data_IF_211287263822
#
_entry.id   IF_211287263822
#
_cell.length_a   1.000
_cell.length_b   1.000
_cell.length_c   1.000
_cell.angle_alpha   90.00
_cell.angle_beta   90.00
_cell.angle_gamma   90.00
#
_symmetry.space_group_name_H-M   'P 1'
#
loop_
_entity.id
_entity.type
_entity.pdbx_description
1 polymer ?
#
# COMPACT_ATOMS: atom_id res chain seq x y z
N UNK A 1 1.90 -13.92 -3.60
CA UNK A 1 2.73 -12.76 -4.02
C UNK A 1 2.69 -11.49 -2.89
N UNK A 2 1.62 -11.25 -2.88
CA UNK A 2 1.19 -9.79 -1.69
C UNK A 2 2.28 -9.87 -0.24
N UNK A 3 2.29 -11.20 -0.06
CA UNK A 3 3.06 -11.65 1.56
C UNK A 3 4.14 -11.22 1.56
N UNK A 4 5.13 -11.16 0.56
CA UNK A 4 6.11 -11.30 0.27
C UNK A 4 6.55 -9.57 -0.04
N UNK A 5 5.96 -8.96 -0.67
CA UNK A 5 5.60 -7.04 -1.08
C UNK A 5 5.52 -6.57 0.59
N UNK A 6 4.69 -6.92 0.88
CA UNK A 6 3.90 -6.46 2.78
C UNK A 6 5.68 -7.23 3.36
N UNK A 7 6.14 -8.29 3.47
CA UNK A 7 7.45 -8.24 4.02
C UNK A 7 8.40 -7.11 3.90
N UNK A 8 8.89 -6.93 2.32
CA UNK A 8 9.60 -5.89 1.84
C UNK A 8 9.32 -4.18 2.49
N UNK A 9 7.49 -4.30 2.28
CA UNK A 9 7.27 -2.89 2.99
C UNK A 9 7.33 -2.65 4.29
N UNK A 10 7.14 -3.91 5.29
CA UNK A 10 7.11 -3.72 6.82
C UNK A 10 8.87 -3.76 7.12
N UNK A 11 9.46 -4.03 6.40
CA UNK A 11 10.99 -3.51 6.28
C UNK A 11 11.72 -2.35 6.28
N UNK A 12 11.44 -2.09 4.98
CA UNK A 12 11.31 -0.59 4.37
C UNK A 12 10.58 0.47 5.46
N UNK A 13 9.86 0.30 6.57
CA UNK A 13 8.97 1.33 7.45
C UNK A 13 9.58 1.00 9.14
N UNK A 14 10.50 -0.27 8.97
CA UNK A 14 11.27 -0.14 10.39
C UNK A 14 12.64 0.16 10.22
N UNK A 15 12.84 0.61 9.00
CA UNK A 15 14.25 0.86 8.96
C UNK A 15 14.23 2.54 8.56
N UNK A 16 13.18 2.82 9.58
CA UNK A 16 13.36 4.48 9.90
C UNK A 16 13.43 5.57 8.63
N UNK A 17 13.09 5.21 7.44
CA UNK A 17 12.56 5.97 6.58
C UNK A 17 11.22 6.81 7.14
N UNK A 18 11.70 7.99 7.60
CA UNK A 18 10.93 8.93 7.81
C UNK A 18 9.55 9.11 6.64
N UNK A 19 9.29 8.24 5.82
CA UNK A 19 8.02 8.76 4.85
C UNK A 19 7.25 9.25 5.52
N UNK A 20 6.32 10.16 4.38
CA UNK A 20 5.19 10.67 5.08
C UNK A 20 4.54 8.99 4.61
N UNK A 21 2.88 9.34 4.85
CA UNK A 21 2.13 8.07 4.34
C UNK A 21 1.63 8.19 3.30
N UNK A 22 1.72 9.51 2.55
CA UNK A 22 0.95 9.64 1.04
C UNK A 22 2.14 8.67 -0.01
N UNK A 23 3.59 8.80 0.86
CA UNK A 23 4.58 8.58 -0.26
C UNK A 23 4.78 7.00 0.06
N UNK A 24 4.63 6.16 1.42
CA UNK A 24 4.53 4.73 1.02
C UNK A 24 3.05 4.71 0.76
N UNK A 25 1.86 4.91 0.40
CA UNK A 25 0.70 4.60 -0.15
C UNK A 25 1.19 4.49 -1.79
N UNK A 26 1.82 5.43 -2.19
CA UNK A 26 2.15 5.68 -3.55
C UNK A 26 3.50 4.81 -3.94
N UNK A 27 4.36 4.41 -2.86
CA UNK A 27 5.47 3.14 -3.36
C UNK A 27 4.23 1.79 -3.38
N UNK A 28 3.76 1.35 -2.50
CA UNK A 28 2.69 0.55 -2.39
C UNK A 28 1.69 0.11 -3.72
N UNK A 29 1.68 1.39 -4.12
CA UNK A 29 1.02 1.10 -5.62
C UNK A 29 1.54 0.61 -6.64
N UNK A 30 3.21 1.42 -6.76
CA UNK A 30 3.92 1.04 -7.84
C UNK A 30 4.46 -0.13 -7.97
N UNK A 31 4.56 -0.89 -6.94
CA UNK A 31 4.82 -2.58 -6.36
C UNK A 31 3.85 -3.21 -6.30
N UNK A 32 2.50 -2.94 -7.20
CA UNK A 32 1.27 -4.00 -6.98
C UNK A 32 1.37 -4.77 -8.46
N UNK A 33 0.81 -5.98 -8.84
CA UNK A 33 0.92 -6.40 -9.54
C UNK A 33 -0.28 -5.99 -10.45
N UNK A 34 -0.36 -6.28 -11.75
CA UNK A 34 -1.20 -5.68 -12.53
C UNK A 34 -2.87 -6.01 -12.38
N UNK A 35 -3.11 -7.51 -11.63
CA UNK A 35 -4.27 -7.56 -11.05
C UNK A 35 -4.47 -7.08 -10.18
N UNK A 36 -3.85 -6.12 -9.33
CA UNK A 36 -4.55 -4.76 -8.51
C UNK A 36 -3.96 -3.73 -8.70
N UNK A 37 -4.49 -3.43 -10.13
CA UNK A 37 -4.18 -2.08 -11.12
C UNK A 37 -5.29 -1.00 -10.60
N UNK A 38 -6.69 -1.83 -9.89
CA UNK A 38 -8.00 -1.51 -9.59
C UNK A 38 -7.98 -0.65 -8.42
N UNK A 39 -6.95 -0.81 -7.27
CA UNK A 39 -6.51 -1.08 -5.78
C UNK A 39 -6.26 0.83 -6.29
N UNK A 40 -5.34 1.47 -6.88
CA UNK A 40 -5.08 2.95 -7.34
C UNK A 40 -6.01 3.91 -8.00
N UNK A 41 -6.84 2.77 -8.07
CA UNK A 41 -7.90 3.91 -8.78
C UNK A 41 -8.81 4.16 -8.03
N UNK A 42 -9.57 3.20 -7.31
CA UNK A 42 -10.34 3.07 -5.96
C UNK A 42 -9.85 3.93 -4.96
N UNK A 43 -8.67 3.88 -4.97
CA UNK A 43 -7.81 4.65 -3.80
C UNK A 43 -8.29 6.38 -3.68
N UNK A 44 -7.93 6.83 -5.12
CA UNK A 44 -8.14 8.04 -5.45
C UNK A 44 -9.42 8.37 -5.80
N UNK A 45 -10.80 7.82 -5.72
CA UNK A 45 -12.02 8.25 -6.66
C UNK A 45 -12.72 8.30 -5.10
N UNK A 46 -12.35 7.79 -4.19
CA UNK A 46 -13.08 8.43 -2.58
C UNK A 46 -12.02 7.53 -1.32
N UNK A 47 -11.23 7.14 -1.48
CA UNK A 47 -10.59 6.38 -0.75
C UNK A 47 -9.19 7.19 0.37
N UNK A 48 -8.86 8.31 -0.12
CA UNK A 48 -7.84 8.58 0.03
C UNK A 48 -7.78 9.29 1.46
N UNK A 49 -8.73 9.08 2.63
CA UNK A 49 -8.97 8.87 3.46
C UNK A 49 -8.33 7.86 4.59
N UNK A 50 -8.24 6.47 3.88
CA UNK A 50 -8.17 5.61 4.24
C UNK A 50 -6.24 5.44 4.95
N UNK A 51 -5.67 5.20 6.35
CA UNK A 51 -4.76 4.91 6.78
C UNK A 51 -3.87 4.00 5.78
N UNK A 52 -2.50 4.04 5.63
CA UNK A 52 -1.86 2.47 5.29
C UNK A 52 -2.02 1.23 5.84
N UNK A 53 -2.52 1.34 6.97
CA UNK A 53 -2.81 -0.01 7.79
C UNK A 53 -3.96 -0.48 7.03
N UNK A 54 -4.88 0.39 7.33
CA UNK A 54 -6.84 0.09 6.37
C UNK A 54 -6.31 -0.38 5.15
N UNK A 55 -5.36 0.38 4.13
CA UNK A 55 -5.30 -0.23 2.94
C UNK A 55 -4.77 -1.58 2.80
N UNK A 56 -3.72 -1.45 3.95
CA UNK A 56 -2.99 -3.11 3.51
C UNK A 56 -4.36 -4.23 4.17
N UNK A 57 -4.89 -3.54 5.26
CA UNK A 57 -5.64 -4.42 5.63
C UNK A 57 -7.23 -5.10 4.17
N UNK A 58 -7.55 -3.74 3.66
CA UNK A 58 -8.65 -4.37 2.75
C UNK A 58 -7.75 -5.10 1.78
N UNK A 59 -6.75 -4.80 1.24
CA UNK A 59 -5.83 -5.69 0.22
C UNK A 59 -5.57 -7.16 0.69
N UNK A 60 -5.69 -7.16 2.24
CA UNK A 60 -5.60 -8.81 2.76
C UNK A 60 -6.99 -9.69 2.43
N UNK A 61 -8.11 -8.62 2.63
CA UNK A 61 -9.49 -9.61 2.66
C UNK A 61 -10.37 -9.65 1.06
N UNK A 62 -9.05 -9.24 0.03
CA UNK A 62 -9.82 -9.32 -1.44
C UNK A 62 -8.31 -10.51 -1.64
#
# INVERSE_FOLDING_TARGET
>A
HMITLMGYFAEAMDNKANLDQKTQIRMLFKSMSKDFAYFPATYNLGNKNLTLTQLIKKLQSN
#
